data_IF_497254860045
#
_entry.id   IF_497254860045
#
_cell.length_a   1.000
_cell.length_b   1.000
_cell.length_c   1.000
_cell.angle_alpha   90.00
_cell.angle_beta   90.00
_cell.angle_gamma   90.00
#
_symmetry.space_group_name_H-M   'P 1'
#
loop_
_entity.id
_entity.type
_entity.pdbx_description
1 polymer ?
#
# COMPACT_ATOMS: atom_id res chain seq x y z
N UNK A 1 -73.84 -29.51 42.41
CA UNK A 1 -73.59 -30.05 41.36
C UNK A 1 -73.56 -28.71 40.42
N UNK A 2 -72.02 -29.18 39.55
CA UNK A 2 -71.01 -27.84 39.03
C UNK A 2 -71.35 -27.46 37.69
N UNK A 3 -71.26 -25.93 37.49
CA UNK A 3 -70.55 -25.04 36.34
C UNK A 3 -70.97 -25.12 35.00
N UNK A 4 -71.98 -24.56 34.83
CA UNK A 4 -71.81 -23.57 33.78
C UNK A 4 -70.24 -22.99 33.29
N UNK A 5 -70.28 -22.55 32.10
CA UNK A 5 -69.14 -21.69 31.14
C UNK A 5 -68.05 -21.96 30.66
N UNK A 6 -68.56 -21.62 29.10
CA UNK A 6 -67.25 -20.47 28.46
C UNK A 6 -66.29 -21.62 27.56
N UNK A 7 -66.78 -22.11 26.68
CA UNK A 7 -65.77 -22.06 25.26
C UNK A 7 -64.89 -21.29 25.16
N UNK A 8 -63.87 -21.40 25.47
CA UNK A 8 -62.67 -20.28 24.60
C UNK A 8 -62.39 -20.41 23.39
N UNK A 9 -62.91 -19.07 22.53
CA UNK A 9 -62.20 -19.56 20.87
C UNK A 9 -60.77 -19.14 21.14
N UNK A 10 -59.80 -19.64 20.81
CA UNK A 10 -58.34 -19.08 20.65
C UNK A 10 -58.58 -18.32 18.95
N UNK A 11 -58.48 -16.60 19.67
CA UNK A 11 -57.95 -16.12 18.15
C UNK A 11 -56.46 -15.68 18.10
N UNK A 12 -56.14 -16.64 17.21
CA UNK A 12 -54.49 -16.48 16.82
C UNK A 12 -54.12 -14.71 16.49
N UNK A 13 -53.07 -14.38 17.11
CA UNK A 13 -53.13 -12.92 16.91
C UNK A 13 -52.22 -13.09 15.01
N UNK A 14 -52.20 -11.79 14.36
CA UNK A 14 -51.48 -12.00 13.49
C UNK A 14 -49.99 -11.46 13.54
N UNK A 15 -49.32 -12.17 13.06
CA UNK A 15 -47.53 -12.51 12.98
C UNK A 15 -46.94 -11.35 12.62
N UNK A 16 -46.89 -9.84 13.74
CA UNK A 16 -46.38 -9.05 13.47
C UNK A 16 -44.54 -9.21 12.47
N UNK A 17 -44.78 -9.04 11.20
CA UNK A 17 -43.27 -8.81 10.69
C UNK A 17 -42.43 -7.91 11.30
N UNK A 18 -41.57 -8.64 12.48
CA UNK A 18 -40.66 -7.95 13.09
C UNK A 18 -39.46 -7.42 11.68
N UNK A 19 -39.61 -6.29 11.47
CA UNK A 19 -38.78 -6.04 10.39
C UNK A 19 -36.86 -6.19 10.90
N UNK A 20 -36.33 -7.24 10.65
CA UNK A 20 -35.23 -7.07 11.60
C UNK A 20 -33.77 -6.48 10.52
N UNK A 21 -34.41 -5.14 10.93
CA UNK A 21 -32.94 -3.65 10.00
C UNK A 21 -31.69 -3.69 11.31
N UNK A 22 -31.72 -5.00 11.77
CA UNK A 22 -30.29 -4.77 12.71
C UNK A 22 -29.42 -6.06 12.49
N UNK A 23 -28.84 -5.93 11.19
CA UNK A 23 -27.75 -6.48 10.96
C UNK A 23 -26.84 -6.38 9.76
N UNK A 24 -26.41 -5.21 9.11
CA UNK A 24 -25.36 -4.75 8.78
C UNK A 24 -24.55 -3.79 8.91
N UNK A 25 -23.55 -4.03 9.83
CA UNK A 25 -22.97 -3.20 10.19
C UNK A 25 -22.14 -1.99 8.55
N UNK A 26 -22.13 -1.31 8.00
CA UNK A 26 -21.63 -0.67 7.17
C UNK A 26 -20.36 -0.28 7.54
N UNK A 27 -19.62 -1.43 6.60
CA UNK A 27 -17.82 -1.16 6.73
C UNK A 27 -17.95 -0.56 5.49
N UNK A 28 -18.16 0.98 5.64
CA UNK A 28 -17.54 1.47 4.83
C UNK A 28 -16.18 2.09 4.66
N UNK A 29 -15.37 1.46 3.17
CA UNK A 29 -14.75 1.17 2.39
C UNK A 29 -13.59 1.95 3.12
N UNK A 30 -12.51 1.65 3.89
CA UNK A 30 -10.99 2.55 4.54
C UNK A 30 -10.95 4.10 3.73
N UNK A 31 -11.38 4.37 2.52
CA UNK A 31 -11.34 5.30 1.87
C UNK A 31 -12.34 6.96 1.94
N UNK A 32 -13.71 5.93 2.78
CA UNK A 32 -14.90 6.80 3.10
C UNK A 32 -14.84 6.88 4.99
N UNK A 33 -13.56 6.63 4.87
CA UNK A 33 -13.35 6.86 6.60
C UNK A 33 -12.68 8.32 6.53
N UNK A 34 -13.26 9.22 7.64
CA UNK A 34 -12.12 10.43 7.85
C UNK A 34 -10.90 10.21 8.10
N UNK A 35 -9.86 10.96 7.83
CA UNK A 35 -7.92 10.89 7.96
C UNK A 35 -7.81 9.80 9.79
N UNK A 36 -8.60 10.41 10.39
CA UNK A 36 -8.25 10.39 11.58
C UNK A 36 -8.59 8.87 12.19
N UNK A 37 -9.82 8.38 11.30
CA UNK A 37 -10.60 7.09 11.82
C UNK A 37 -9.81 5.57 11.06
N UNK A 38 -9.25 6.28 9.46
CA UNK A 38 -8.72 4.80 8.81
C UNK A 38 -7.17 4.46 9.40
N UNK A 39 -6.67 3.21 9.36
CA UNK A 39 -6.08 2.38 9.54
C UNK A 39 -4.27 2.87 8.85
N UNK A 40 -4.35 4.04 8.32
CA UNK A 40 -3.32 4.94 7.65
C UNK A 40 -2.78 5.25 8.70
N UNK A 41 -3.94 6.17 9.23
CA UNK A 41 -3.33 7.34 10.10
C UNK A 41 -3.16 6.77 11.67
N UNK A 42 -3.65 5.48 12.15
CA UNK A 42 -3.86 4.98 13.74
C UNK A 42 -2.37 3.82 13.89
N UNK A 43 -2.12 4.05 12.88
CA UNK A 43 -0.85 2.82 12.68
C UNK A 43 -0.95 1.16 13.29
N UNK A 44 -0.26 0.63 13.09
CA UNK A 44 -0.43 -1.06 13.48
C UNK A 44 -1.02 -1.46 14.69
N UNK A 45 -1.75 -2.20 14.48
CA UNK A 45 -2.60 -2.38 16.32
C UNK A 45 -1.88 -2.86 16.65
N UNK A 46 -0.79 -3.41 16.87
CA UNK A 46 -0.27 -3.99 18.09
C UNK A 46 0.89 -2.82 18.98
N UNK A 47 1.12 -1.78 18.21
CA UNK A 47 2.04 -0.93 18.68
C UNK A 47 1.60 0.62 18.27
N UNK A 48 0.80 0.84 17.60
CA UNK A 48 0.29 2.10 17.11
C UNK A 48 1.51 2.77 15.78
N UNK A 49 2.58 2.26 15.33
CA UNK A 49 4.05 2.52 14.31
C UNK A 49 3.34 2.33 13.03
N UNK A 50 4.00 3.29 12.44
CA UNK A 50 4.20 3.27 10.87
C UNK A 50 5.44 2.85 10.23
N UNK A 51 5.28 1.46 9.30
CA UNK A 51 6.26 1.09 9.13
C UNK A 51 6.73 1.36 7.58
N UNK A 52 7.84 2.02 6.96
CA UNK A 52 7.56 2.52 5.85
C UNK A 52 9.83 2.78 5.93
N UNK A 53 9.91 3.48 6.36
CA UNK A 53 11.64 4.31 6.38
C UNK A 53 12.18 2.85 5.77
N UNK A 54 13.15 2.75 4.50
CA UNK A 54 13.93 2.11 3.99
C UNK A 54 14.89 1.70 5.10
N UNK A 55 14.62 0.30 5.64
CA UNK A 55 16.26 -0.06 6.12
C UNK A 55 17.35 -0.20 5.28
N UNK A 56 18.23 0.65 5.44
CA UNK A 56 19.24 0.96 4.13
C UNK A 56 20.35 -0.49 4.26
N UNK A 57 20.39 -0.77 5.53
CA UNK A 57 21.57 -1.88 5.92
C UNK A 57 20.77 -2.95 5.34
N UNK A 58 19.68 -4.04 5.10
CA UNK A 58 18.94 -4.77 4.92
C UNK A 58 19.71 -5.05 3.89
N UNK A 59 20.42 -6.41 3.81
CA UNK A 59 21.76 -7.06 2.57
C UNK A 59 21.06 -6.97 1.16
N UNK A 60 19.61 -7.38 0.85
CA UNK A 60 19.48 -7.21 -0.46
C UNK A 60 18.98 -5.80 -1.42
N UNK A 61 18.63 -4.61 -0.21
CA UNK A 61 18.73 -3.58 -0.63
C UNK A 61 19.92 -2.69 -0.32
N UNK A 62 20.83 -3.05 0.35
CA UNK A 62 22.69 -2.83 0.21
C UNK A 62 22.73 -3.35 -0.84
N UNK A 63 23.11 -4.46 -1.70
CA UNK A 63 23.12 -4.56 -2.75
C UNK A 63 22.45 -3.49 -3.81
N UNK A 64 21.13 -3.36 -3.87
CA UNK A 64 20.72 -2.52 -4.78
C UNK A 64 21.36 -0.92 -4.62
N UNK A 65 21.53 -0.81 -3.76
CA UNK A 65 22.54 0.77 -3.86
C UNK A 65 24.02 0.82 -4.15
N UNK A 66 24.41 -0.76 -3.81
CA UNK A 66 25.72 -1.14 -4.34
C UNK A 66 26.11 -1.04 -6.31
N UNK A 67 24.45 -2.05 -6.85
CA UNK A 67 24.35 -1.80 -7.86
C UNK A 67 24.08 -0.34 -8.95
N UNK A 68 23.42 -0.01 -8.02
CA UNK A 68 22.30 1.10 -9.16
C UNK A 68 22.75 2.28 -8.80
N UNK A 69 23.39 2.28 -7.34
CA UNK A 69 23.43 3.63 -6.57
C UNK A 69 24.36 4.22 -6.92
N UNK A 70 25.21 5.41 -6.46
CA UNK A 70 24.18 6.10 -5.46
C UNK A 70 23.18 6.61 -5.85
N UNK A 71 22.12 6.88 -5.37
CA UNK A 71 20.28 7.36 -5.36
C UNK A 71 20.72 8.88 -5.04
N UNK A 72 20.56 9.63 -5.76
CA UNK A 72 20.75 11.40 -6.04
C UNK A 72 19.46 12.05 -5.69
N UNK A 73 17.93 11.03 -5.53
CA UNK A 73 16.44 11.41 -5.55
C UNK A 73 15.76 10.57 -4.79
N UNK A 74 14.99 10.96 -3.94
CA UNK A 74 13.73 10.49 -3.47
C UNK A 74 12.89 10.87 -3.90
N UNK A 75 11.83 10.44 -4.57
CA UNK A 75 10.57 11.06 -4.82
C UNK A 75 9.34 10.66 -3.89
N UNK A 76 9.69 10.13 -2.73
CA UNK A 76 9.10 9.48 -1.64
C UNK A 76 9.32 9.87 -0.51
N UNK A 77 9.85 10.64 0.16
CA UNK A 77 10.59 11.38 1.03
C UNK A 77 9.82 11.09 2.29
N UNK A 78 10.21 11.15 3.48
CA UNK A 78 9.47 11.06 5.05
C UNK A 78 10.87 11.81 5.38
N UNK A 79 10.27 12.75 6.47
CA UNK A 79 8.90 13.19 6.46
C UNK A 79 8.93 13.88 4.63
N UNK A 80 7.85 13.57 4.22
CA UNK A 80 7.22 14.90 3.08
C UNK A 80 7.28 16.38 3.68
N UNK A 81 8.30 17.11 2.37
CA UNK A 81 8.16 18.47 2.86
C UNK A 81 6.88 19.09 2.12
N UNK A 82 6.25 19.99 2.36
CA UNK A 82 4.66 20.55 2.07
C UNK A 82 4.43 20.84 0.57
N UNK A 83 5.58 21.84 0.58
CA UNK A 83 5.64 21.85 -1.10
C UNK A 83 5.85 21.05 -1.86
N UNK A 84 6.40 19.87 -1.53
CA UNK A 84 6.71 18.60 -2.13
C UNK A 84 5.86 17.47 -2.88
N UNK A 85 5.86 17.87 -4.01
CA UNK A 85 5.01 17.17 -4.59
C UNK A 85 5.96 15.76 -5.99
N UNK A 86 5.82 14.41 -5.55
CA UNK A 86 6.51 13.34 -6.24
C UNK A 86 6.44 12.93 -7.41
N UNK A 87 5.04 13.14 -7.61
CA UNK A 87 4.27 12.56 -9.09
C UNK A 87 4.52 14.13 -10.03
N UNK A 88 4.63 15.04 -9.80
CA UNK A 88 4.97 15.64 -10.33
C UNK A 88 5.63 17.21 -10.68
N UNK A 89 7.12 17.11 -9.71
CA UNK A 89 8.69 17.73 -10.01
C UNK A 89 9.43 16.54 -10.38
N UNK A 90 10.36 17.23 -11.38
CA UNK A 90 11.43 16.52 -12.12
C UNK A 90 12.71 15.43 -11.07
N UNK A 91 12.24 14.31 -11.76
CA UNK A 91 13.61 13.74 -10.63
C UNK A 91 14.98 13.73 -10.57
N UNK A 92 15.39 12.83 -9.90
CA UNK A 92 17.06 13.41 -10.15
C UNK A 92 17.65 11.93 -11.02
N UNK A 93 18.55 11.78 -11.23
CA UNK A 93 19.04 10.72 -12.12
C UNK A 93 19.37 9.22 -11.62
N UNK A 94 19.38 9.61 -10.72
CA UNK A 94 18.99 8.28 -9.95
C UNK A 94 18.55 8.10 -8.76
N UNK A 95 17.06 7.55 -9.12
CA UNK A 95 15.76 7.39 -8.15
C UNK A 95 15.94 6.66 -7.04
N UNK A 96 15.63 6.57 -5.78
CA UNK A 96 15.17 5.68 -4.80
C UNK A 96 13.63 5.65 -4.85
N UNK A 97 12.66 4.95 -5.58
CA UNK A 97 11.14 5.27 -5.36
C UNK A 97 10.54 4.27 -4.29
N UNK A 98 10.40 4.42 -3.06
CA UNK A 98 9.42 3.84 -1.56
C UNK A 98 8.19 4.52 -1.69
N UNK A 99 7.22 4.56 -2.80
CA UNK A 99 5.67 4.86 -2.52
C UNK A 99 4.85 4.40 -1.66
N UNK A 100 4.24 5.32 -1.84
CA UNK A 100 2.94 4.92 -0.47
C UNK A 100 2.65 3.73 -0.84
N UNK A 101 2.20 2.30 0.16
CA UNK A 101 1.70 0.91 0.22
C UNK A 101 0.00 1.23 0.00
N UNK A 102 -0.55 2.09 -0.98
CA UNK A 102 -1.84 2.49 -1.06
C UNK A 102 -1.80 3.44 -2.09
N UNK A 103 -3.17 3.94 -1.68
CA UNK A 103 -3.35 5.12 -2.39
C UNK A 103 -3.73 6.94 -1.67
N UNK A 104 -3.16 7.44 -2.16
CA UNK A 104 -3.30 9.06 -1.64
C UNK A 104 -4.53 9.74 -2.09
N UNK A 105 -4.94 10.60 -2.16
CA UNK A 105 -5.53 11.70 -2.49
C UNK A 105 -4.69 13.00 -3.01
N UNK A 106 -4.83 12.99 -4.42
CA UNK A 106 -4.41 14.07 -5.08
C UNK A 106 -4.79 14.09 -5.68
N UNK A 107 -4.58 16.12 -6.36
CA UNK A 107 -5.72 16.44 -7.14
C UNK A 107 -6.90 16.48 -7.01
N UNK A 108 -7.69 15.95 -6.09
CA UNK A 108 -9.03 15.55 -5.94
C UNK A 108 -9.38 14.12 -6.24
N UNK A 109 -8.31 13.70 -6.79
CA UNK A 109 -8.36 11.70 -6.96
C UNK A 109 -7.38 11.12 -5.92
N UNK A 110 -8.45 9.63 -6.04
CA UNK A 110 -7.19 8.49 -5.53
C UNK A 110 -6.47 7.93 -6.34
N UNK A 111 -5.42 8.37 -6.15
CA UNK A 111 -3.85 7.77 -7.12
C UNK A 111 -3.24 6.70 -6.52
N UNK A 112 -3.36 5.15 -6.98
CA UNK A 112 -2.73 4.42 -6.43
C UNK A 112 -1.06 4.04 -6.78
N UNK A 113 -0.32 2.67 -6.74
CA UNK A 113 0.61 2.50 -7.26
C UNK A 113 1.03 2.70 -8.75
N UNK A 114 -0.14 2.28 -9.74
CA UNK A 114 0.28 2.91 -11.10
C UNK A 114 0.47 4.33 -11.48
N UNK A 115 0.25 5.42 -10.88
CA UNK A 115 0.51 6.59 -10.68
C UNK A 115 1.75 6.45 -10.69
N UNK A 116 2.32 5.98 -9.73
CA UNK A 116 4.01 6.12 -9.27
C UNK A 116 4.97 4.92 -10.46
N UNK A 117 4.29 4.37 -10.94
CA UNK A 117 4.82 3.36 -11.39
C UNK A 117 4.70 4.24 -13.35
N UNK A 118 3.80 5.30 -13.35
CA UNK A 118 3.79 5.55 -15.04
C UNK A 118 4.91 6.80 -14.73
N UNK A 119 4.68 7.62 -13.52
CA UNK A 119 5.77 8.42 -13.58
C UNK A 119 7.06 8.10 -13.40
N UNK A 120 7.63 6.60 -12.75
CA UNK A 120 8.74 6.33 -13.12
C UNK A 120 9.28 6.09 -14.65
N UNK A 121 8.24 5.53 -15.52
CA UNK A 121 8.38 5.23 -17.08
C UNK A 121 8.45 6.41 -17.59
N UNK A 122 7.78 7.52 -17.44
CA UNK A 122 8.06 9.23 -18.01
C UNK A 122 9.78 9.08 -17.25
N UNK A 123 10.19 9.67 -16.44
CA UNK A 123 11.33 9.45 -15.74
C UNK A 123 12.48 8.97 -16.30
N UNK A 124 12.17 7.71 -16.93
CA UNK A 124 13.32 6.54 -17.67
C UNK A 124 13.22 7.20 -19.13
N UNK A 125 12.30 7.18 -19.75
CA UNK A 125 12.11 8.10 -21.31
C UNK A 125 13.39 9.12 -21.65
N UNK A 126 13.34 10.07 -19.99
CA UNK A 126 14.29 10.94 -20.09
C UNK A 126 15.67 10.45 -19.77
N UNK A 127 16.07 9.57 -20.12
CA UNK A 127 16.85 8.79 -19.66
C UNK A 127 17.83 8.52 -18.06
N UNK A 128 16.63 8.68 -17.08
CA UNK A 128 16.56 8.35 -15.69
C UNK A 128 16.79 7.27 -15.45
N UNK A 129 17.70 6.81 -14.19
CA UNK A 129 17.56 5.42 -13.62
C UNK A 129 16.64 5.46 -12.26
N UNK A 130 15.52 4.48 -12.19
CA UNK A 130 15.02 4.63 -10.98
C UNK A 130 15.06 3.34 -10.71
N UNK A 131 15.30 2.84 -9.33
CA UNK A 131 14.41 1.79 -8.59
C UNK A 131 13.27 1.50 -7.72
N UNK A 132 12.15 1.23 -7.88
CA UNK A 132 10.93 1.13 -7.89
C UNK A 132 11.07 0.36 -6.81
N UNK A 133 10.44 0.09 -5.09
CA UNK A 133 10.17 -1.17 -4.35
C UNK A 133 8.75 -0.72 -4.29
N UNK A 134 7.88 -2.19 -4.34
CA UNK A 134 6.38 -2.43 -3.74
C UNK A 134 6.38 -3.85 -3.99
N UNK A 135 5.10 -3.78 -2.68
CA UNK A 135 4.67 -5.04 -2.28
C UNK A 135 4.01 -5.79 -2.86
N UNK A 136 4.70 -6.79 -3.40
CA UNK A 136 3.94 -7.91 -4.83
C UNK A 136 3.27 -8.94 -4.34
N UNK A 137 2.59 -9.98 -4.61
CA UNK A 137 2.36 -11.14 -4.59
C UNK A 137 3.43 -12.61 -4.64
N UNK A 138 3.87 -13.06 -3.57
CA UNK A 138 5.15 -13.88 -3.56
C UNK A 138 5.28 -14.56 -5.22
N UNK A 139 3.90 -15.53 -5.50
CA UNK A 139 4.25 -15.95 -6.59
C UNK A 139 4.36 -15.41 -7.92
N UNK A 140 4.33 -14.09 -7.81
CA UNK A 140 5.00 -13.58 -8.92
C UNK A 140 6.48 -13.25 -9.14
N UNK A 141 6.82 -12.87 -8.02
CA UNK A 141 7.65 -13.02 -7.87
C UNK A 141 8.81 -14.23 -8.15
N UNK A 142 8.28 -15.41 -7.69
CA UNK A 142 8.86 -16.30 -8.63
C UNK A 142 8.65 -16.86 -9.74
N UNK A 143 7.65 -16.56 -10.15
CA UNK A 143 7.45 -16.72 -11.46
C UNK A 143 8.17 -15.36 -12.50
N UNK A 144 8.59 -14.34 -12.01
CA UNK A 144 9.53 -13.13 -12.91
C UNK A 144 11.20 -14.41 -12.33
N UNK A 145 11.47 -14.85 -11.17
CA UNK A 145 12.31 -14.77 -11.30
C UNK A 145 12.82 -16.70 -12.37
N UNK A 146 11.58 -17.50 -12.29
CA UNK A 146 11.71 -18.59 -12.85
C UNK A 146 11.87 -18.32 -14.78
N UNK A 147 10.71 -17.20 -15.20
CA UNK A 147 11.32 -16.73 -16.46
C UNK A 147 12.52 -16.36 -16.65
N UNK A 148 13.58 -15.84 -15.91
CA UNK A 148 14.69 -15.30 -16.25
C UNK A 148 14.46 -13.63 -16.30
N UNK A 149 13.52 -13.03 -15.53
CA UNK A 149 13.22 -12.23 -15.46
C UNK A 149 14.33 -10.82 -15.07
N UNK A 150 14.94 -10.27 -15.64
CA UNK A 150 16.37 -9.52 -14.94
C UNK A 150 16.86 -8.03 -13.82
N UNK A 151 15.63 -7.82 -14.46
CA UNK A 151 15.36 -5.84 -14.10
C UNK A 151 13.96 -6.18 -13.20
N UNK A 152 13.79 -7.24 -12.86
CA UNK A 152 12.75 -7.49 -11.17
C UNK A 152 13.55 -7.92 -10.61
N UNK A 153 13.92 -7.77 -8.77
CA UNK A 153 14.60 -8.60 -7.98
C UNK A 153 13.46 -8.95 -6.70
N UNK A 154 13.89 -9.75 -6.11
CA UNK A 154 12.85 -10.55 -5.14
C UNK A 154 13.53 -9.99 -3.87
N UNK A 155 12.85 -8.76 -3.17
CA UNK A 155 13.54 -8.21 -2.00
C UNK A 155 13.46 -9.27 -0.46
N UNK A 156 12.30 -10.21 -0.68
CA UNK A 156 11.67 -10.62 0.18
C UNK A 156 10.73 -10.17 1.17
N UNK A 157 10.53 -10.44 2.30
CA UNK A 157 9.44 -9.61 3.21
C UNK A 157 10.22 -8.66 4.17
N UNK A 158 10.73 -7.58 3.26
CA UNK A 158 11.31 -6.34 3.87
C UNK A 158 10.89 -5.62 5.21
N UNK A 159 12.04 -5.76 6.61
CA UNK A 159 11.28 -5.08 7.66
C UNK A 159 11.46 -3.74 7.44
N UNK A 160 10.46 -2.84 7.19
CA UNK A 160 10.62 -1.32 6.85
C UNK A 160 10.52 -1.20 8.26
N UNK A 161 11.11 0.60 8.49
CA UNK A 161 11.71 0.76 9.81
C UNK A 161 10.24 1.87 10.25
N UNK A 162 10.17 1.81 11.79
CA UNK A 162 9.25 2.62 11.96
C UNK A 162 9.78 4.14 11.46
N UNK A 163 8.28 5.12 10.83
CA UNK A 163 8.95 6.37 11.17
C UNK A 163 9.03 7.61 12.50
N UNK A 164 8.53 6.79 13.43
CA UNK A 164 8.65 7.91 14.89
C UNK A 164 9.52 7.07 15.24
N UNK A 165 10.10 6.44 14.95
CA UNK A 165 11.63 6.31 15.94
C UNK A 165 12.55 5.06 15.15
N UNK A 166 12.34 5.28 13.91
CA UNK A 166 13.28 4.19 13.28
C UNK A 166 13.70 2.62 13.42
N UNK A 167 12.57 2.07 14.89
CA UNK A 167 12.66 0.93 14.88
C UNK A 167 12.40 -0.33 13.84
N UNK A 168 12.77 -1.21 14.03
CA UNK A 168 12.32 -2.40 12.99
C UNK A 168 11.06 -3.32 13.05
N UNK A 169 10.35 -3.42 11.86
CA UNK A 169 9.30 -3.63 11.82
C UNK A 169 9.30 -5.30 11.70
N UNK A 170 7.92 -5.95 12.20
CA UNK A 170 7.78 -7.29 11.95
C UNK A 170 7.79 -8.16 10.51
N UNK A 171 7.73 -6.93 9.67
CA UNK A 171 7.27 -7.73 8.24
C UNK A 171 5.68 -7.86 7.89
N UNK A 172 5.10 -8.13 6.57
CA UNK A 172 4.16 -7.98 6.58
C UNK A 172 3.58 -9.05 5.64
N UNK A 173 4.79 -9.84 5.39
CA UNK A 173 4.79 -11.10 4.78
C UNK A 173 4.50 -11.28 2.88
N UNK A 174 4.22 -10.03 3.05
CA UNK A 174 3.82 -9.59 1.42
C UNK A 174 5.73 -9.61 1.01
N UNK A 175 5.49 -10.15 -0.29
CA UNK A 175 7.48 -9.88 -0.62
C UNK A 175 7.41 -8.74 -1.11
N UNK A 176 8.52 -7.82 -1.12
CA UNK A 176 9.13 -6.78 -2.35
C UNK A 176 9.49 -7.12 -3.12
N UNK A 177 8.84 -6.40 -4.47
CA UNK A 177 9.32 -6.46 -5.96
C UNK A 177 10.37 -5.35 -6.08
N UNK A 178 11.60 -5.05 -5.81
CA UNK A 178 12.19 -3.82 -6.73
C UNK A 178 12.38 -3.98 -8.12
N UNK A 179 11.73 -2.94 -8.76
CA UNK A 179 11.75 -2.52 -10.63
C UNK A 179 12.79 -2.36 -10.72
N UNK A 180 13.44 -2.41 -11.82
CA UNK A 180 15.15 -1.52 -11.90
C UNK A 180 14.72 -1.00 -13.49
N UNK A 181 14.34 0.33 -13.62
CA UNK A 181 14.40 1.04 -14.37
C UNK A 181 15.69 1.54 -15.09
N UNK A 182 16.03 1.21 -15.73
CA UNK A 182 17.55 1.64 -16.34
C UNK A 182 17.13 2.52 -17.89
N UNK A 183 18.13 3.60 -17.83
CA UNK A 183 17.93 4.69 -18.89
C UNK A 183 17.81 4.06 -20.25
N UNK A 184 16.09 4.18 -20.78
CA UNK A 184 15.73 3.74 -22.17
C UNK A 184 16.50 4.13 -23.28
N UNK A 185 18.24 3.75 -23.28
CA UNK A 185 18.32 4.18 -24.68
C UNK A 185 17.96 4.88 -25.95
N UNK A 186 16.61 4.41 -26.12
CA UNK A 186 16.22 3.90 -28.31
C UNK A 186 14.60 4.82 -27.94
N UNK A 187 14.71 5.60 -27.09
CA UNK A 187 13.72 7.08 -26.90
C UNK A 187 14.20 8.25 -27.51
N UNK A 188 15.75 8.68 -27.29
CA UNK A 188 16.01 9.42 -28.17
C UNK A 188 17.30 8.94 -29.42
N UNK A 189 16.45 8.39 -30.04
CA UNK A 189 16.85 8.29 -31.56
C UNK A 189 16.28 8.80 -32.28
#
# INVERSE_FOLDING_TARGET
MSAETLQLHAETPPLMAVESTALFGSFAHQSQLPPAMNKFHKGNGEDGKHYWLTPWDEPAIAQLVADYGPFDFDPCPCPKPDDFDGLTCEWGQRNWVNPPFGSIMHQGKKKGPTAWMRKAIEEQAKGKLSVVVYPVDKWVLMMLKATGAVNVRNLGDVRWLATEDGTKGKGTGRHIAAFILLPNSAINK
#
